data_IF_955447160978
#
_entry.id   IF_955447160978
#
_cell.length_a   1.000
_cell.length_b   1.000
_cell.length_c   1.000
_cell.angle_alpha   90.00
_cell.angle_beta   90.00
_cell.angle_gamma   90.00
#
_symmetry.space_group_name_H-M   'P 1'
#
loop_
_entity.id
_entity.type
_entity.pdbx_description
1 polymer ?
#
# COMPACT_ATOMS: atom_id res chain seq x y z
N UNK A 1 -6.04 76.94 9.41
CA UNK A 1 -4.98 75.32 8.85
C UNK A 1 -4.86 74.56 8.02
N UNK A 2 -4.05 74.94 6.72
CA UNK A 2 -3.96 73.59 5.56
C UNK A 2 -3.97 72.39 5.95
N UNK A 3 -4.16 71.43 5.36
CA UNK A 3 -4.38 71.47 3.89
C UNK A 3 -4.85 70.46 3.31
N UNK A 4 -6.04 70.38 2.37
CA UNK A 4 -6.54 69.14 1.30
C UNK A 4 -5.73 68.87 0.36
N UNK A 5 -5.53 67.62 -0.20
CA UNK A 5 -5.78 66.70 -1.11
C UNK A 5 -5.27 65.34 -1.52
N UNK A 6 -6.10 64.61 -1.92
CA UNK A 6 -6.34 64.56 -2.96
C UNK A 6 -5.27 63.23 -4.02
N UNK A 7 -4.98 62.51 -4.62
CA UNK A 7 -4.20 61.58 -5.85
C UNK A 7 -5.32 60.88 -6.15
N UNK A 8 -6.35 60.97 -6.93
CA UNK A 8 -5.78 60.66 -8.64
C UNK A 8 -5.45 59.09 -9.12
N UNK A 9 -6.33 58.72 -10.13
CA UNK A 9 -6.32 57.38 -10.99
C UNK A 9 -5.64 57.85 -12.05
N UNK A 10 -4.26 57.45 -12.73
CA UNK A 10 -3.98 56.50 -13.57
C UNK A 10 -2.91 55.82 -13.94
N UNK A 11 -2.55 54.22 -14.07
CA UNK A 11 -2.26 53.04 -14.99
C UNK A 11 -0.63 53.57 -14.85
N UNK A 12 -0.27 52.17 -14.71
CA UNK A 12 0.85 51.61 -15.14
C UNK A 12 0.51 49.81 -14.40
N UNK A 13 0.68 49.35 -15.68
CA UNK A 13 1.03 47.46 -15.52
C UNK A 13 2.36 47.57 -14.84
N UNK A 14 2.20 46.33 -14.03
CA UNK A 14 2.87 45.72 -13.73
C UNK A 14 3.25 44.57 -12.23
N UNK A 15 3.14 43.04 -12.46
CA UNK A 15 3.02 42.21 -11.55
C UNK A 15 4.44 41.82 -11.00
N UNK A 16 4.51 42.16 -9.48
CA UNK A 16 5.84 41.30 -8.49
C UNK A 16 5.68 40.29 -8.55
N UNK A 17 6.91 39.60 -9.49
CA UNK A 17 7.83 38.42 -9.08
C UNK A 17 7.63 38.19 -8.21
N UNK A 18 6.97 36.99 -7.23
CA UNK A 18 7.75 36.50 -5.92
C UNK A 18 9.30 35.64 -6.65
N UNK A 19 10.37 36.18 -5.53
CA UNK A 19 11.49 35.08 -5.68
C UNK A 19 11.47 33.88 -5.04
N UNK A 20 12.01 32.67 -5.71
CA UNK A 20 11.49 31.27 -5.26
C UNK A 20 13.01 30.54 -4.37
N UNK A 21 14.11 31.70 -4.03
CA UNK A 21 15.34 31.57 -4.30
C UNK A 21 15.77 30.88 -1.99
N UNK A 22 14.87 30.62 -1.32
CA UNK A 22 14.93 30.82 -0.02
C UNK A 22 14.77 29.68 0.60
N UNK A 23 13.53 28.51 0.00
CA UNK A 23 13.57 27.02 0.77
C UNK A 23 14.27 26.09 0.00
N UNK A 24 15.06 26.35 -0.70
CA UNK A 24 16.04 25.12 -1.76
C UNK A 24 17.59 25.01 -0.66
N UNK A 25 17.62 26.39 -0.53
CA UNK A 25 19.09 25.96 0.62
C UNK A 25 19.20 25.21 2.28
N UNK A 26 17.49 24.71 2.43
CA UNK A 26 17.64 23.85 3.99
C UNK A 26 17.72 22.36 3.61
N UNK A 27 17.38 22.03 2.36
CA UNK A 27 17.58 20.09 2.35
C UNK A 27 17.65 19.47 1.61
N UNK A 28 19.76 20.37 1.13
CA UNK A 28 20.97 19.91 0.56
C UNK A 28 21.78 19.85 1.93
N UNK A 29 21.69 20.45 3.32
CA UNK A 29 22.51 20.29 4.02
C UNK A 29 22.68 19.40 4.95
N UNK A 30 21.77 18.59 4.98
CA UNK A 30 21.74 17.25 5.72
C UNK A 30 22.76 16.01 5.20
N UNK A 31 23.42 16.06 5.89
CA UNK A 31 24.78 14.69 5.97
C UNK A 31 23.90 13.48 5.25
N UNK A 32 22.34 13.29 5.87
CA UNK A 32 21.84 12.38 4.84
C UNK A 32 21.25 12.39 3.37
N UNK A 33 21.19 13.66 3.21
CA UNK A 33 21.01 13.49 1.72
C UNK A 33 22.04 13.57 1.25
N UNK A 34 23.44 14.02 1.72
CA UNK A 34 24.52 13.53 0.43
C UNK A 34 25.33 12.33 0.58
N UNK A 35 24.74 11.46 2.01
CA UNK A 35 24.66 10.14 1.65
C UNK A 35 24.10 9.52 1.01
N UNK A 36 22.73 9.55 0.69
CA UNK A 36 22.03 9.13 -0.14
C UNK A 36 22.46 9.09 -1.95
N UNK A 37 22.47 10.86 -1.91
CA UNK A 37 23.66 10.75 -3.22
C UNK A 37 24.91 10.58 -3.48
N UNK A 38 25.36 9.79 -2.35
CA UNK A 38 26.79 9.42 -2.45
C UNK A 38 26.22 7.35 -2.94
N UNK A 39 25.49 7.01 -2.66
CA UNK A 39 25.05 5.71 -2.39
C UNK A 39 24.50 5.61 -3.73
N UNK A 40 23.67 6.68 -4.06
CA UNK A 40 22.67 6.25 -5.50
C UNK A 40 23.62 6.26 -6.66
N UNK A 41 24.98 7.21 -6.47
CA UNK A 41 26.12 7.34 -7.55
C UNK A 41 26.54 5.80 -7.72
N UNK A 42 26.87 5.41 -6.09
CA UNK A 42 28.10 4.11 -6.73
C UNK A 42 26.99 3.34 -6.77
N UNK A 43 25.82 3.38 -6.49
CA UNK A 43 24.98 2.65 -7.02
C UNK A 43 25.00 2.41 -8.67
N UNK A 44 25.08 3.81 -9.30
CA UNK A 44 24.98 3.77 -10.62
C UNK A 44 26.00 3.37 -11.58
N UNK A 45 27.09 3.81 -10.80
CA UNK A 45 28.28 3.72 -11.77
C UNK A 45 28.69 2.92 -12.04
N UNK A 46 28.28 1.13 -11.79
CA UNK A 46 29.13 0.38 -12.24
C UNK A 46 27.71 0.08 -13.74
N UNK A 47 27.09 0.58 -13.59
CA UNK A 47 25.43 0.17 -14.53
C UNK A 47 25.68 0.86 -15.64
N UNK A 48 26.75 2.23 -15.62
CA UNK A 48 27.26 3.52 -16.51
C UNK A 48 28.58 2.81 -17.20
N UNK A 49 29.04 2.36 -16.41
CA UNK A 49 30.32 1.62 -16.91
C UNK A 49 29.65 0.55 -18.09
N UNK A 50 28.92 -0.24 -17.80
CA UNK A 50 28.46 -1.73 -18.14
C UNK A 50 28.22 -1.01 -19.45
N UNK A 51 27.02 -0.11 -19.37
CA UNK A 51 26.94 0.24 -20.53
C UNK A 51 27.55 1.03 -21.56
N UNK A 52 28.27 1.54 -21.07
CA UNK A 52 29.53 2.36 -21.83
C UNK A 52 31.01 1.22 -22.39
N UNK A 53 30.75 0.39 -21.99
CA UNK A 53 31.66 -1.31 -22.22
C UNK A 53 30.94 -1.79 -23.22
N UNK A 54 29.90 -1.91 -23.27
CA UNK A 54 29.06 -2.33 -24.45
C UNK A 54 28.80 -1.85 -25.55
N UNK A 55 29.25 -0.70 -25.12
CA UNK A 55 28.78 0.51 -26.61
C UNK A 55 30.36 0.43 -27.58
N UNK A 56 31.75 -0.25 -26.77
CA UNK A 56 32.60 -0.34 -27.42
C UNK A 56 33.30 -1.50 -28.59
N UNK A 57 32.24 -2.29 -28.59
CA UNK A 57 32.29 -3.55 -29.46
C UNK A 57 32.22 -2.92 -31.33
N UNK A 58 33.24 -3.23 -32.25
CA UNK A 58 32.54 -3.10 -33.45
C UNK A 58 32.13 -4.12 -34.29
N UNK A 59 31.36 -4.77 -33.57
CA UNK A 59 30.70 -5.86 -34.53
C UNK A 59 29.25 -5.81 -33.72
N UNK A 60 28.07 -5.34 -34.18
CA UNK A 60 26.55 -5.46 -34.07
C UNK A 60 26.19 -4.58 -34.96
N UNK A 61 25.27 -5.23 -36.22
CA UNK A 61 24.38 -4.46 -37.33
C UNK A 61 23.39 -5.05 -36.93
N UNK A 62 23.16 -4.75 -35.31
CA UNK A 62 21.19 -4.43 -35.08
C UNK A 62 20.50 -3.96 -34.30
N UNK A 63 20.89 -2.30 -34.14
CA UNK A 63 20.27 -1.62 -33.33
C UNK A 63 20.49 -0.05 -33.68
N UNK A 64 19.83 0.38 -34.52
CA UNK A 64 19.68 1.86 -34.99
C UNK A 64 18.34 3.22 -34.07
N UNK A 65 17.49 1.79 -33.51
CA UNK A 65 16.24 2.40 -32.46
C UNK A 65 17.14 2.97 -31.06
N UNK A 66 17.59 1.48 -30.29
CA UNK A 66 17.90 1.73 -28.78
C UNK A 66 19.42 2.60 -28.76
N UNK A 67 20.16 3.47 -30.00
CA UNK A 67 21.35 4.58 -29.31
C UNK A 67 21.04 5.64 -28.93
N UNK A 68 19.49 6.27 -29.69
CA UNK A 68 18.89 7.09 -29.78
C UNK A 68 18.65 7.83 -27.86
N UNK A 69 18.10 6.77 -27.49
CA UNK A 69 17.42 6.52 -26.21
C UNK A 69 18.43 6.58 -25.25
N UNK A 70 19.77 5.60 -25.45
CA UNK A 70 20.74 5.49 -24.30
C UNK A 70 21.50 6.98 -24.27
N UNK A 71 21.74 7.63 -25.29
CA UNK A 71 22.22 9.15 -25.10
C UNK A 71 21.19 10.25 -24.94
N UNK A 72 20.25 9.87 -24.37
CA UNK A 72 19.27 11.20 -24.02
C UNK A 72 19.35 10.56 -22.56
N UNK A 73 18.84 9.17 -22.22
CA UNK A 73 18.90 9.03 -21.20
C UNK A 73 20.38 9.37 -19.89
N UNK A 74 21.89 9.45 -20.76
CA UNK A 74 22.89 9.75 -20.59
C UNK A 74 23.02 11.08 -20.20
N UNK A 75 22.40 12.01 -20.85
CA UNK A 75 22.48 13.60 -20.96
C UNK A 75 21.33 13.77 -19.84
N UNK A 76 20.19 13.48 -19.50
CA UNK A 76 19.40 13.97 -18.47
C UNK A 76 20.17 13.45 -17.33
N UNK A 77 20.70 12.43 -17.12
CA UNK A 77 21.37 12.33 -16.00
C UNK A 77 22.74 13.23 -15.92
N UNK A 78 23.44 13.36 -16.94
CA UNK A 78 24.41 14.12 -16.81
C UNK A 78 24.04 15.84 -16.34
N UNK A 79 22.90 16.09 -17.09
CA UNK A 79 22.49 17.86 -17.09
C UNK A 79 22.18 17.33 -15.18
N UNK A 80 21.12 16.35 -14.46
CA UNK A 80 20.91 16.25 -13.47
C UNK A 80 22.18 16.25 -12.58
N UNK A 81 23.11 16.10 -12.49
CA UNK A 81 24.77 15.73 -11.87
C UNK A 81 25.23 17.35 -12.49
N UNK A 82 25.28 18.00 -13.02
CA UNK A 82 26.30 19.38 -13.07
C UNK A 82 24.75 20.37 -12.89
N UNK A 83 23.61 20.08 -12.74
CA UNK A 83 22.78 20.81 -11.85
C UNK A 83 22.95 20.93 -10.43
N UNK A 84 23.31 19.43 -9.56
CA UNK A 84 23.89 19.47 -8.55
C UNK A 84 25.06 19.56 -7.85
N UNK A 85 25.78 20.18 -8.67
CA UNK A 85 27.29 19.71 -7.99
C UNK A 85 27.93 21.23 -8.17
N UNK A 86 27.49 22.38 -8.85
CA UNK A 86 27.69 23.93 -8.56
C UNK A 86 27.52 24.22 -7.15
N UNK A 87 28.44 24.18 -5.99
CA UNK A 87 28.58 24.49 -5.06
C UNK A 87 29.69 24.03 -4.72
N UNK A 88 31.12 25.11 -4.93
CA UNK A 88 32.26 24.52 -4.37
C UNK A 88 32.77 24.59 -2.84
N UNK A 89 33.28 23.75 -2.08
CA UNK A 89 34.89 23.63 -1.12
C UNK A 89 34.65 24.60 -0.04
N UNK A 90 35.42 24.09 1.28
CA UNK A 90 35.70 23.04 1.66
C UNK A 90 36.29 22.50 3.31
N UNK A 91 36.20 21.54 2.87
CA UNK A 91 37.06 20.34 3.83
C UNK A 91 36.76 21.06 5.75
N UNK A 92 36.73 20.35 6.53
CA UNK A 92 37.62 20.01 8.01
C UNK A 92 37.22 18.54 8.18
N UNK A 93 38.23 18.11 9.21
CA UNK A 93 39.06 17.07 9.79
C UNK A 93 37.86 16.68 10.97
N UNK A 94 37.85 14.93 11.38
CA UNK A 94 36.88 14.13 12.41
C UNK A 94 37.89 14.38 13.63
N UNK A 95 36.98 14.81 14.55
CA UNK A 95 37.60 13.99 16.07
C UNK A 95 36.26 14.09 16.93
N UNK A 96 36.54 12.83 17.53
CA UNK A 96 36.38 12.57 18.83
C UNK A 96 34.74 12.69 19.36
N UNK A 97 33.73 11.38 19.32
CA UNK A 97 32.77 10.70 20.29
C UNK A 97 33.17 9.64 20.94
N UNK A 98 33.35 9.83 22.32
CA UNK A 98 33.36 8.52 23.32
C UNK A 98 32.01 8.08 23.67
N UNK A 99 32.15 6.58 23.54
CA UNK A 99 31.71 5.66 23.64
C UNK A 99 31.29 5.17 25.00
N UNK A 100 30.25 5.43 26.15
CA UNK A 100 30.23 5.33 27.38
C UNK A 100 29.34 3.50 27.08
N UNK A 101 29.51 2.88 27.79
CA UNK A 101 28.71 1.10 28.16
C UNK A 101 28.10 1.14 29.00
N UNK A 102 26.98 1.55 29.22
CA UNK A 102 25.92 1.30 30.27
C UNK A 102 25.10 -0.08 30.68
N UNK A 103 25.75 -0.79 31.26
CA UNK A 103 25.01 -2.25 31.81
C UNK A 103 23.51 -1.66 32.19
N UNK A 104 22.96 -2.46 31.87
CA UNK A 104 21.30 -2.92 32.12
C UNK A 104 21.23 -4.00 33.00
N UNK A 105 21.09 -3.96 34.25
CA UNK A 105 20.21 -5.49 34.80
C UNK A 105 19.08 -5.53 34.89
N UNK A 106 18.85 -7.22 34.64
CA UNK A 106 17.57 -7.59 34.54
C UNK A 106 16.84 -7.28 36.21
N UNK A 107 15.49 -6.86 35.93
CA UNK A 107 14.26 -7.38 37.65
C UNK A 107 13.57 -8.24 36.91
N UNK A 108 13.30 -8.98 37.00
CA UNK A 108 11.81 -10.03 36.78
C UNK A 108 10.75 -10.45 37.82
N UNK A 109 10.10 -9.29 37.96
CA UNK A 109 8.52 -9.20 38.92
C UNK A 109 7.73 -10.44 37.82
N UNK A 110 7.14 -11.42 38.56
CA UNK A 110 6.57 -12.67 38.29
C UNK A 110 4.70 -12.03 39.08
N UNK A 111 4.02 -11.85 38.13
CA UNK A 111 2.50 -11.43 38.69
C UNK A 111 1.56 -12.72 37.93
N UNK A 112 1.25 -13.76 38.67
CA UNK A 112 0.12 -14.90 38.50
C UNK A 112 -1.17 -14.05 38.66
N UNK A 113 -1.70 -14.04 37.57
CA UNK A 113 -3.36 -13.72 37.59
C UNK A 113 -4.04 -14.86 37.08
N UNK A 114 -4.71 -15.83 37.80
CA UNK A 114 -5.11 -17.37 37.23
C UNK A 114 -6.73 -16.32 36.83
N UNK A 115 -7.03 -16.25 35.65
CA UNK A 115 -8.66 -16.71 34.98
C UNK A 115 -9.08 -17.65 34.80
N UNK A 116 -10.73 -17.72 35.13
CA UNK A 116 -11.38 -19.19 35.19
C UNK A 116 -11.32 -19.71 33.44
N UNK A 117 -11.12 -20.82 33.00
CA UNK A 117 -10.71 -21.37 32.13
C UNK A 117 -12.15 -21.97 31.87
N UNK A 118 -13.09 -21.13 30.83
CA UNK A 118 -14.20 -21.33 30.09
C UNK A 118 -13.57 -22.13 28.97
N UNK A 119 -13.69 -23.68 29.53
CA UNK A 119 -13.54 -24.79 28.27
C UNK A 119 -14.28 -24.45 26.47
N UNK A 120 -13.31 -23.43 25.91
CA UNK A 120 -13.75 -23.06 24.29
C UNK A 120 -14.10 -24.70 23.43
N UNK A 121 -15.22 -24.69 22.42
CA UNK A 121 -15.25 -26.06 22.20
C UNK A 121 -13.62 -26.23 21.11
N UNK A 122 -13.43 -28.09 21.96
CA UNK A 122 -12.48 -28.65 21.14
C UNK A 122 -12.60 -28.35 19.46
N UNK A 123 -11.71 -27.80 19.37
CA UNK A 123 -11.72 -27.43 17.96
C UNK A 123 -10.70 -28.64 17.40
N UNK A 124 -11.46 -28.88 16.30
CA UNK A 124 -10.92 -30.36 15.34
C UNK A 124 -9.44 -30.19 15.44
N UNK A 125 -8.56 -31.03 15.53
CA UNK A 125 -7.46 -30.50 15.02
C UNK A 125 -7.29 -31.61 13.69
N UNK A 126 -6.35 -31.21 12.72
CA UNK A 126 -6.31 -31.51 11.37
C UNK A 126 -5.23 -32.78 11.74
N UNK A 127 -4.95 -33.47 10.21
CA UNK A 127 -3.90 -34.71 10.75
C UNK A 127 -3.11 -34.01 10.64
N UNK A 128 -1.44 -34.50 11.22
CA UNK A 128 -0.17 -34.02 11.62
C UNK A 128 -0.10 -33.39 10.32
N UNK A 129 -0.10 -33.75 8.96
CA UNK A 129 0.58 -33.84 7.80
C UNK A 129 0.01 -32.57 7.05
N UNK A 130 -1.50 -32.49 7.23
CA UNK A 130 -1.98 -31.24 7.14
C UNK A 130 -2.03 -30.14 7.95
N UNK A 131 -1.62 -30.32 8.99
CA UNK A 131 -1.26 -28.91 10.33
C UNK A 131 0.56 -28.09 9.71
N UNK A 132 1.21 -29.19 9.78
CA UNK A 132 2.87 -28.81 8.87
C UNK A 132 2.75 -28.18 7.88
N UNK A 133 1.73 -28.70 7.07
CA UNK A 133 2.26 -28.06 5.61
C UNK A 133 1.18 -26.75 5.97
N UNK A 134 0.28 -26.67 7.02
CA UNK A 134 -0.42 -25.01 7.23
C UNK A 134 0.29 -24.56 7.56
N UNK A 135 1.47 -24.48 8.49
CA UNK A 135 2.11 -24.09 9.10
C UNK A 135 3.14 -23.72 8.44
N UNK A 136 4.03 -24.56 7.52
CA UNK A 136 4.59 -24.53 6.25
C UNK A 136 4.48 -23.43 5.54
N UNK A 137 3.22 -22.98 5.01
CA UNK A 137 2.79 -21.80 4.08
C UNK A 137 2.20 -20.67 4.90
N UNK A 138 1.78 -20.74 6.17
CA UNK A 138 1.36 -19.46 6.98
C UNK A 138 2.34 -18.58 7.16
N UNK A 139 3.80 -19.02 7.55
CA UNK A 139 4.71 -18.08 8.15
C UNK A 139 5.03 -17.55 7.17
N UNK A 140 5.30 -17.86 5.51
CA UNK A 140 6.56 -16.81 4.79
C UNK A 140 5.04 -16.12 4.33
N UNK A 141 3.41 -16.77 4.31
CA UNK A 141 2.20 -15.75 3.77
C UNK A 141 2.86 -14.62 4.56
N UNK A 142 2.53 -14.59 6.05
CA UNK A 142 2.21 -13.65 7.18
C UNK A 142 3.90 -12.67 7.05
N UNK A 143 4.94 -12.96 6.91
CA UNK A 143 6.30 -12.36 7.02
C UNK A 143 6.29 -11.41 5.59
N UNK A 144 5.70 -12.12 4.55
CA UNK A 144 6.03 -11.84 2.95
C UNK A 144 5.23 -10.97 2.49
N UNK A 145 3.66 -11.26 2.98
CA UNK A 145 2.60 -10.97 2.11
C UNK A 145 1.27 -9.89 3.13
N UNK A 146 1.63 -10.46 3.89
CA UNK A 146 1.08 -9.25 4.76
C UNK A 146 1.70 -7.82 5.87
N UNK A 147 1.07 -6.80 6.40
CA UNK A 147 1.37 -5.83 6.97
C UNK A 147 2.13 -6.22 7.79
N UNK A 148 2.85 -5.06 8.80
CA UNK A 148 3.76 -5.07 9.89
C UNK A 148 2.39 -5.31 11.17
N UNK A 149 1.59 -4.99 10.79
CA UNK A 149 0.08 -4.66 11.91
C UNK A 149 -1.13 -4.28 10.47
N UNK A 150 -1.94 -4.79 11.56
CA UNK A 150 -3.80 -5.02 10.65
C UNK A 150 -4.34 -4.65 12.06
N UNK A 151 -5.50 -4.18 11.85
CA UNK A 151 -6.77 -3.74 12.58
C UNK A 151 -7.85 -5.61 12.64
N UNK A 152 -7.74 -5.99 13.52
CA UNK A 152 -8.74 -6.92 13.78
C UNK A 152 -9.86 -6.99 13.95
N UNK A 153 -11.14 -7.72 13.68
CA UNK A 153 -12.50 -7.33 13.84
C UNK A 153 -13.21 -8.26 14.04
N UNK A 154 -14.46 -8.21 14.32
CA UNK A 154 -15.64 -9.61 13.90
C UNK A 154 -16.45 -9.45 12.68
N UNK A 155 -17.06 -10.02 12.66
CA UNK A 155 -18.18 -10.25 11.21
C UNK A 155 -19.19 -8.96 11.13
N UNK A 156 -19.27 -8.24 12.41
CA UNK A 156 -19.94 -7.03 12.04
C UNK A 156 -19.22 -5.67 11.82
N UNK A 157 -17.63 -6.05 11.75
CA UNK A 157 -16.86 -4.49 11.82
C UNK A 157 -16.27 -4.20 13.68
N UNK A 158 -16.77 -4.65 14.45
CA UNK A 158 -16.70 -4.62 15.96
C UNK A 158 -15.29 -4.76 16.27
N UNK A 159 -15.30 -4.89 17.69
CA UNK A 159 -14.33 -5.42 18.59
C UNK A 159 -12.82 -4.76 18.30
N UNK A 160 -12.58 -4.14 17.30
CA UNK A 160 -11.44 -3.96 16.53
C UNK A 160 -10.30 -3.66 17.63
N UNK A 161 -9.06 -4.37 16.94
CA UNK A 161 -7.65 -4.72 18.11
C UNK A 161 -6.56 -4.57 16.79
N UNK A 162 -5.73 -3.75 17.31
CA UNK A 162 -4.41 -3.84 16.32
C UNK A 162 -3.50 -4.32 16.87
N UNK A 163 -3.02 -5.54 15.88
CA UNK A 163 -2.06 -7.15 15.99
C UNK A 163 -1.35 -6.81 15.37
N UNK A 164 -0.36 -7.57 15.77
CA UNK A 164 1.02 -7.59 15.21
C UNK A 164 1.12 -9.00 14.23
N UNK A 165 2.40 -9.53 13.59
CA UNK A 165 2.68 -10.64 12.48
C UNK A 165 2.48 -11.77 13.47
N UNK A 166 2.59 -12.06 14.53
CA UNK A 166 2.68 -12.97 15.58
C UNK A 166 1.06 -13.40 16.20
N UNK A 167 0.27 -12.20 16.29
CA UNK A 167 -1.16 -12.52 17.00
C UNK A 167 -1.67 -12.74 15.44
N UNK A 168 -1.55 -12.00 14.26
CA UNK A 168 -2.09 -12.54 13.08
C UNK A 168 -2.02 -14.25 12.71
N UNK A 169 -0.63 -14.75 12.45
CA UNK A 169 0.01 -16.31 12.58
C UNK A 169 -1.30 -16.73 13.41
N UNK A 170 -0.95 -16.49 14.46
CA UNK A 170 -2.09 -17.37 15.57
C UNK A 170 -3.42 -17.27 15.41
N UNK A 171 -4.16 -15.90 15.04
CA UNK A 171 -6.07 -16.27 14.54
C UNK A 171 -6.23 -16.91 13.10
N UNK A 172 -5.25 -16.25 12.21
CA UNK A 172 -5.29 -17.58 11.01
C UNK A 172 -4.91 -18.97 10.78
N UNK A 173 -4.08 -19.26 11.71
CA UNK A 173 -3.50 -20.70 12.65
C UNK A 173 -4.47 -21.41 12.43
N UNK A 174 -5.41 -20.72 13.24
CA UNK A 174 -6.55 -20.87 14.09
C UNK A 174 -7.99 -21.09 13.56
N UNK A 175 -8.15 -20.14 12.64
CA UNK A 175 -9.20 -20.11 11.51
C UNK A 175 -8.79 -21.43 10.22
N UNK A 176 -7.77 -21.53 9.72
CA UNK A 176 -7.01 -22.27 8.82
C UNK A 176 -7.57 -24.53 9.45
N UNK A 177 -7.27 -24.59 10.83
CA UNK A 177 -7.35 -25.25 11.16
C UNK A 177 -8.47 -26.35 11.25
N UNK A 178 -9.56 -24.72 11.71
CA UNK A 178 -11.26 -24.89 11.64
C UNK A 178 -11.63 -25.52 9.81
N UNK A 179 -10.92 -24.47 9.08
CA UNK A 179 -11.42 -24.85 7.99
C UNK A 179 -10.91 -26.13 6.96
N UNK A 180 -9.84 -26.46 7.70
CA UNK A 180 -9.40 -27.98 7.28
C UNK A 180 -10.23 -29.09 7.80
N UNK A 181 -10.71 -28.98 8.54
CA UNK A 181 -11.79 -29.45 9.27
C UNK A 181 -12.74 -29.41 8.75
N UNK A 182 -13.07 -28.84 7.94
CA UNK A 182 -14.65 -29.07 6.72
C UNK A 182 -14.76 -30.01 6.47
N UNK A 183 -15.70 -30.60 6.20
CA UNK A 183 -16.08 -31.62 5.19
C UNK A 183 -15.77 -31.68 3.86
N UNK A 184 -16.17 -30.41 3.48
CA UNK A 184 -15.62 -29.86 2.03
C UNK A 184 -13.81 -29.86 1.63
N UNK A 185 -13.24 -29.83 2.58
CA UNK A 185 -11.66 -29.45 2.53
C UNK A 185 -11.31 -31.14 2.40
N UNK A 186 -11.89 -32.17 3.40
CA UNK A 186 -11.73 -33.48 4.26
C UNK A 186 -11.84 -34.34 2.63
N UNK A 187 -12.55 -33.74 2.11
CA UNK A 187 -13.34 -34.65 0.78
C UNK A 187 -12.36 -34.06 -0.58
N UNK A 188 -12.25 -33.16 -0.77
CA UNK A 188 -10.83 -32.68 -1.77
C UNK A 188 -9.52 -33.10 -1.40
N UNK A 189 -9.22 -32.98 -0.30
CA UNK A 189 -7.81 -33.73 0.32
C UNK A 189 -7.71 -35.43 0.06
N UNK A 190 -8.82 -35.97 0.68
CA UNK A 190 -8.92 -37.54 0.07
C UNK A 190 -9.25 -37.68 -1.56
N UNK A 191 -9.64 -37.16 -1.95
CA UNK A 191 -9.68 -36.88 -3.90
C UNK A 191 -7.92 -36.84 -4.37
N UNK A 192 -7.52 -36.12 -3.80
CA UNK A 192 -6.11 -35.95 -4.45
C UNK A 192 -5.33 -37.28 -3.59
N UNK A 193 -5.38 -37.38 -2.23
CA UNK A 193 -4.91 -39.25 -1.94
C UNK A 193 -5.10 -40.45 -3.01
N UNK A 194 -6.32 -40.10 -3.21
CA UNK A 194 -6.63 -41.10 -4.49
C UNK A 194 -6.04 -40.89 -5.79
N UNK A 195 -5.35 -40.10 -5.92
CA UNK A 195 -4.56 -39.71 -7.35
C UNK A 195 -3.25 -40.10 -7.39
N UNK A 196 -2.67 -40.31 -5.80
CA UNK A 196 -1.39 -40.85 -5.64
C UNK A 196 -1.17 -42.18 -6.22
N UNK A 197 -2.15 -43.07 -6.46
CA UNK A 197 -2.33 -44.33 -6.60
C UNK A 197 -2.42 -44.80 -8.31
N UNK A 198 -2.44 -42.98 -8.80
CA UNK A 198 -3.01 -43.84 -10.25
C UNK A 198 -1.76 -43.83 -10.65
N UNK A 199 -0.59 -44.15 -11.79
CA UNK A 199 0.07 -43.99 -13.07
C UNK A 199 0.09 -43.40 -14.13
N UNK A 200 0.62 -42.70 -15.19
CA UNK A 200 2.02 -42.19 -14.16
C UNK A 200 2.15 -40.82 -13.54
N UNK A 201 2.67 -41.10 -12.75
CA UNK A 201 3.55 -39.97 -11.39
C UNK A 201 2.53 -39.33 -10.41
N UNK A 202 1.31 -40.10 -10.10
CA UNK A 202 -0.08 -39.90 -9.07
C UNK A 202 0.13 -39.04 -8.20
N UNK A 203 1.97 -39.35 -7.20
CA UNK A 203 1.99 -39.14 -6.19
C UNK A 203 2.59 -37.47 -6.41
N UNK A 204 2.82 -37.47 -6.93
CA UNK A 204 3.58 -35.49 -7.64
C UNK A 204 2.51 -35.00 -7.72
N UNK A 205 0.90 -35.00 -8.82
CA UNK A 205 -0.03 -34.62 -8.82
C UNK A 205 -0.79 -34.47 -6.95
N UNK A 206 -0.88 -35.46 -6.77
CA UNK A 206 -1.33 -35.41 -5.01
C UNK A 206 -0.78 -34.18 -4.51
N UNK A 207 0.78 -34.06 -4.50
CA UNK A 207 1.55 -33.70 -3.70
C UNK A 207 0.70 -32.01 -4.02
N UNK A 208 0.80 -31.72 -5.50
CA UNK A 208 0.43 -30.40 -5.62
C UNK A 208 -0.96 -30.40 -5.43
N UNK A 209 -1.71 -30.86 -5.95
CA UNK A 209 -3.28 -30.92 -5.75
C UNK A 209 -3.25 -30.49 -3.58
N UNK A 210 -2.36 -31.29 -2.68
CA UNK A 210 -2.43 -31.25 -1.45
C UNK A 210 -1.43 -29.98 -1.29
N UNK A 211 -0.70 -29.29 -1.75
CA UNK A 211 -0.21 -27.88 -1.29
C UNK A 211 -1.08 -26.51 -1.72
N UNK A 212 -2.23 -26.93 -2.67
CA UNK A 212 -2.71 -26.38 -3.67
C UNK A 212 -4.24 -25.63 -2.49
N UNK A 213 -4.66 -27.13 -1.90
CA UNK A 213 -5.46 -26.64 -1.33
C UNK A 213 -5.09 -25.95 -0.33
N UNK A 214 -4.17 -26.30 0.61
CA UNK A 214 -3.30 -25.62 1.98
C UNK A 214 -3.24 -24.27 1.73
N UNK A 215 -2.60 -24.13 -0.05
CA UNK A 215 -2.32 -22.78 0.03
C UNK A 215 -3.62 -21.61 -0.05
N UNK A 216 -4.71 -21.80 -0.91
CA UNK A 216 -5.80 -21.47 -1.22
C UNK A 216 -6.52 -21.15 0.77
N UNK A 217 -6.68 -22.35 1.27
CA UNK A 217 -7.05 -22.24 2.39
C UNK A 217 -6.34 -21.21 3.80
N UNK A 218 -4.93 -20.98 3.40
CA UNK A 218 -4.42 -20.26 4.26
C UNK A 218 -4.45 -18.57 3.46
N UNK A 219 -4.67 -18.48 2.24
CA UNK A 219 -5.09 -17.29 1.65
C UNK A 219 -6.11 -16.73 1.52
N UNK A 220 -7.07 -18.05 2.07
CA UNK A 220 -8.96 -17.48 1.99
C UNK A 220 -8.85 -16.43 3.59
N UNK A 221 -8.13 -17.51 4.88
CA UNK A 221 -8.35 -16.66 6.02
C UNK A 221 -6.90 -15.78 6.49
N UNK A 222 -6.83 -15.62 5.60
CA UNK A 222 -5.61 -14.53 6.10
C UNK A 222 -5.59 -13.01 4.69
N UNK A 223 -6.94 -13.22 4.35
CA UNK A 223 -7.73 -11.71 3.55
C UNK A 223 -7.85 -10.59 4.35
N UNK A 224 -7.15 -9.57 3.83
CA UNK A 224 -7.47 -8.28 4.52
C UNK A 224 -7.78 -7.31 3.13
N UNK A 225 -8.62 -6.37 4.03
CA UNK A 225 -9.02 -4.95 3.28
C UNK A 225 -7.82 -4.15 3.57
N UNK A 226 -7.78 -3.31 2.59
CA UNK A 226 -6.68 -2.25 2.62
C UNK A 226 -7.20 -0.80 2.36
N UNK A 227 -7.27 0.41 2.92
CA UNK A 227 -7.80 1.71 2.93
C UNK A 227 -6.78 2.41 2.20
N UNK A 228 -7.40 3.04 0.74
CA UNK A 228 -6.76 4.22 0.43
C UNK A 228 -7.30 5.39 0.52
N UNK A 229 -7.53 6.10 1.01
CA UNK A 229 -8.04 7.46 1.74
C UNK A 229 -7.00 9.08 1.61
N UNK A 230 -7.80 10.03 1.69
CA UNK A 230 -7.47 11.18 1.94
C UNK A 230 -7.18 11.63 3.54
N UNK A 231 -6.29 11.84 3.99
CA UNK A 231 -6.06 12.32 5.63
C UNK A 231 -6.67 13.28 5.98
N UNK A 232 -7.79 13.68 7.08
CA UNK A 232 -8.31 14.54 7.55
C UNK A 232 -7.67 15.77 7.61
N UNK A 233 -7.82 16.94 7.25
CA UNK A 233 -6.82 18.04 6.78
C UNK A 233 -6.93 19.07 7.99
N UNK A 234 -8.71 18.76 8.84
CA UNK A 234 -8.62 19.53 10.21
C UNK A 234 -8.29 19.15 10.97
N UNK A 235 -8.29 19.85 12.17
CA UNK A 235 -7.99 19.77 13.45
C UNK A 235 -8.83 19.10 14.22
N UNK A 236 -9.22 17.82 14.99
CA UNK A 236 -8.42 16.47 15.07
C UNK A 236 -8.25 16.36 13.77
N UNK A 237 -7.37 15.66 13.00
CA UNK A 237 -7.38 14.69 11.77
C UNK A 237 -7.45 13.42 12.20
N UNK A 238 -6.94 12.34 11.19
CA UNK A 238 -7.05 10.82 11.54
C UNK A 238 -6.43 10.65 12.64
N UNK A 239 -6.63 9.41 13.33
CA UNK A 239 -6.41 8.77 14.36
C UNK A 239 -4.93 8.16 14.36
N UNK A 240 -3.76 8.51 14.67
CA UNK A 240 -3.13 7.58 14.58
C UNK A 240 -2.17 6.74 15.36
N UNK A 241 -1.22 5.98 14.90
CA UNK A 241 -0.98 4.70 15.49
C UNK A 241 -0.47 4.88 17.33
N UNK A 242 -0.07 6.25 17.38
CA UNK A 242 0.40 6.73 18.96
C UNK A 242 -0.94 7.08 20.05
N UNK A 243 -2.44 7.06 18.49
CA UNK A 243 -3.19 7.44 19.95
C UNK A 243 -4.02 6.61 19.68
N UNK A 244 -4.04 5.56 18.97
CA UNK A 244 -4.77 4.05 19.35
C UNK A 244 -5.54 3.75 20.17
N UNK A 245 -4.79 3.79 22.01
CA UNK A 245 -5.64 4.06 23.15
C UNK A 245 -6.38 5.01 23.38
N UNK A 246 -6.16 5.95 23.09
CA UNK A 246 -7.08 6.97 23.25
C UNK A 246 -7.93 7.77 21.97
N UNK A 247 -8.12 7.04 21.19
CA UNK A 247 -8.78 7.21 19.76
C UNK A 247 -10.38 7.87 19.93
N UNK A 248 -11.58 7.47 20.93
CA UNK A 248 -12.62 7.95 21.01
C UNK A 248 -12.64 8.98 21.59
N UNK A 249 -10.98 10.04 22.06
CA UNK A 249 -11.27 11.33 21.84
C UNK A 249 -10.99 12.08 20.65
N UNK A 250 -10.92 11.33 19.77
CA UNK A 250 -11.03 11.93 18.30
C UNK A 250 -12.32 11.14 17.47
N UNK A 251 -13.28 11.72 17.85
CA UNK A 251 -15.07 11.18 17.18
C UNK A 251 -14.66 10.86 15.53
N UNK A 252 -14.22 11.57 15.23
CA UNK A 252 -14.39 11.79 13.59
C UNK A 252 -13.32 10.86 12.96
N UNK A 253 -11.91 10.64 13.36
CA UNK A 253 -11.04 10.26 12.97
C UNK A 253 -11.11 8.30 13.64
N UNK A 254 -11.63 8.28 14.53
CA UNK A 254 -12.63 7.02 14.91
C UNK A 254 -13.30 6.58 14.10
N UNK A 255 -14.86 7.38 14.27
CA UNK A 255 -15.84 6.81 13.41
C UNK A 255 -15.18 6.87 11.67
N UNK A 256 -14.04 7.17 11.24
CA UNK A 256 -13.67 6.71 9.34
C UNK A 256 -13.32 5.22 10.16
N UNK A 257 -12.08 4.86 10.69
CA UNK A 257 -11.98 3.47 11.29
C UNK A 257 -12.83 2.35 11.44
N UNK A 258 -13.98 3.09 12.15
CA UNK A 258 -15.18 2.04 12.77
C UNK A 258 -16.03 1.79 11.16
N UNK A 259 -16.35 3.05 10.04
CA UNK A 259 -16.52 2.63 8.84
C UNK A 259 -15.74 2.09 8.24
N UNK A 260 -14.90 1.95 8.18
CA UNK A 260 -14.05 0.89 7.16
C UNK A 260 -13.75 -0.56 7.57
N UNK A 261 -14.01 -0.72 8.57
CA UNK A 261 -14.10 -1.87 10.09
C UNK A 261 -15.37 -2.21 9.22
N UNK A 262 -16.57 -1.78 9.37
CA UNK A 262 -17.56 -2.31 9.17
C UNK A 262 -18.17 -2.45 7.45
N UNK A 263 -17.67 -1.92 6.94
CA UNK A 263 -17.44 -2.05 5.24
C UNK A 263 -16.67 -3.29 4.83
N UNK A 264 -15.33 -3.20 5.40
CA UNK A 264 -14.67 -4.93 5.30
C UNK A 264 -15.05 -5.59 5.55
N UNK A 265 -15.56 -5.58 6.82
CA UNK A 265 -15.98 -7.00 7.30
C UNK A 265 -17.59 -7.19 6.94
N UNK A 266 -18.69 -6.52 6.76
CA UNK A 266 -19.81 -7.02 5.85
C UNK A 266 -20.10 -6.84 4.67
N UNK A 267 -19.05 -6.17 3.92
CA UNK A 267 -19.34 -6.08 2.18
C UNK A 267 -18.48 -6.74 1.76
N UNK A 268 -17.38 -7.03 2.23
CA UNK A 268 -15.93 -7.87 1.65
C UNK A 268 -15.98 -9.26 2.68
N UNK A 269 -16.47 -9.31 3.87
CA UNK A 269 -16.43 -10.63 3.93
C UNK A 269 -15.15 -10.90 4.85
N UNK A 270 -14.18 -10.07 5.07
CA UNK A 270 -13.20 -10.10 5.84
C UNK A 270 -12.68 -9.55 7.36
N UNK A 271 -11.75 -10.17 8.11
CA UNK A 271 -11.48 -10.18 9.19
C UNK A 271 -10.45 -9.26 9.88
N UNK A 272 -9.85 -8.72 8.65
CA UNK A 272 -8.46 -8.09 9.02
C UNK A 272 -8.40 -6.42 8.01
N UNK A 273 -8.30 -5.76 8.23
CA UNK A 273 -7.96 -4.03 8.06
C UNK A 273 -7.05 -3.29 8.00
N UNK A 274 -6.11 -2.79 6.98
CA UNK A 274 -5.28 -2.00 6.79
C UNK A 274 -5.84 -0.73 6.68
N UNK A 275 -4.77 0.30 7.48
CA UNK A 275 -4.74 1.64 7.65
C UNK A 275 -3.30 2.74 7.80
N UNK A 276 -2.99 3.23 6.75
CA UNK A 276 -1.66 3.65 6.71
C UNK A 276 -1.41 4.53 8.29
N UNK A 277 -2.47 5.17 8.68
CA UNK A 277 -2.66 6.10 9.64
C UNK A 277 -2.43 5.76 11.21
N UNK A 278 -3.24 4.62 11.17
CA UNK A 278 -3.08 3.61 12.49
C UNK A 278 -2.17 2.47 12.57
N UNK A 279 -1.74 1.86 10.90
CA UNK A 279 -0.78 0.10 11.53
C UNK A 279 0.21 0.68 11.35
N UNK A 280 0.89 2.15 10.69
CA UNK A 280 2.09 2.09 10.85
C UNK A 280 2.45 3.00 11.97
N UNK A 281 3.70 2.67 12.83
CA UNK A 281 4.54 3.21 13.88
C UNK A 281 5.42 4.35 12.98
N UNK A 282 5.02 5.29 12.76
CA UNK A 282 5.68 6.64 12.48
C UNK A 282 7.18 7.26 12.85
N UNK A 283 6.82 6.79 14.40
CA UNK A 283 7.66 7.35 15.61
C UNK A 283 9.09 6.48 14.92
N UNK A 284 8.78 4.66 14.67
CA UNK A 284 10.20 4.08 14.17
C UNK A 284 10.62 4.22 12.91
N UNK A 285 11.65 4.63 12.62
CA UNK A 285 12.03 4.41 11.34
C UNK A 285 12.59 3.57 10.59
N UNK A 286 13.06 2.94 11.43
CA UNK A 286 12.77 1.40 10.79
C UNK A 286 12.07 0.85 10.25
N UNK A 287 10.33 0.84 11.24
CA UNK A 287 9.07 0.68 10.76
C UNK A 287 8.02 1.25 9.58
N UNK A 288 8.40 2.35 9.70
CA UNK A 288 8.58 3.32 8.19
C UNK A 288 9.36 3.11 6.76
N UNK A 289 10.41 2.56 7.09
CA UNK A 289 11.54 2.17 5.82
C UNK A 289 10.99 1.09 5.37
N UNK A 290 10.76 -0.43 5.97
CA UNK A 290 10.15 -0.96 5.46
C UNK A 290 8.46 -1.28 5.39
N UNK A 291 7.45 -0.11 6.08
CA UNK A 291 6.54 0.08 5.31
C UNK A 291 6.45 0.93 4.23
N UNK A 292 7.18 1.80 3.96
CA UNK A 292 7.69 2.48 2.30
C UNK A 292 7.89 1.30 1.74
N UNK A 293 9.15 0.45 1.75
CA UNK A 293 9.31 -0.21 0.38
C UNK A 293 8.27 -1.33 0.10
N UNK A 294 7.20 -1.71 1.22
CA UNK A 294 6.49 -2.91 1.19
C UNK A 294 5.34 -2.69 0.64
N UNK A 295 4.55 -1.40 1.25
CA UNK A 295 3.46 -0.47 0.77
C UNK A 295 2.88 -1.10 -0.70
N UNK A 296 3.31 -0.56 -1.80
CA UNK A 296 3.00 -1.37 -3.25
C UNK A 296 2.72 -2.63 -2.94
N UNK A 297 3.31 -3.67 -2.33
CA UNK A 297 3.01 -5.08 -2.06
C UNK A 297 2.21 -5.59 -1.27
N UNK A 298 1.50 -5.08 -0.36
CA UNK A 298 0.56 -5.11 0.58
C UNK A 298 -1.04 -4.65 -0.26
N UNK A 299 -0.38 -3.12 -1.03
CA UNK A 299 -1.85 -3.48 -1.72
C UNK A 299 -2.15 -4.16 -2.66
N UNK A 300 -1.14 -4.54 -3.50
CA UNK A 300 -1.19 -5.52 -4.64
C UNK A 300 -1.76 -7.23 -3.55
N UNK A 301 -1.19 -7.41 -2.48
CA UNK A 301 -1.53 -8.43 -1.85
C UNK A 301 -3.06 -8.61 -1.07
N UNK A 302 -3.54 -7.25 -1.30
CA UNK A 302 -4.97 -7.28 -0.41
C UNK A 302 -5.89 -8.16 -0.91
N UNK A 303 -6.95 -8.46 -0.87
CA UNK A 303 -7.89 -9.18 -0.88
C UNK A 303 -9.03 -7.71 -1.56
N UNK A 304 -9.09 -6.71 -1.43
CA UNK A 304 -10.02 -5.78 -1.65
C UNK A 304 -9.18 -4.31 -1.02
N UNK A 305 -8.60 -3.46 -2.34
CA UNK A 305 -8.66 -2.09 -1.69
C UNK A 305 -9.86 -1.57 -1.79
N UNK A 306 -10.46 -0.22 -0.66
CA UNK A 306 -11.23 0.27 -0.73
C UNK A 306 -10.98 1.44 -0.68
N UNK A 307 -11.43 2.56 -1.58
CA UNK A 307 -11.14 3.86 -1.93
C UNK A 307 -12.18 4.56 -1.32
N UNK A 308 -11.79 5.16 -0.26
CA UNK A 308 -12.58 5.98 -0.04
C UNK A 308 -12.26 7.49 0.21
N UNK A 309 -13.97 7.85 -0.79
CA UNK A 309 -13.85 9.79 -1.59
C UNK A 309 -14.71 10.39 -0.73
N UNK A 310 -13.43 11.16 0.35
CA UNK A 310 -14.32 12.00 1.12
C UNK A 310 -15.36 13.26 1.17
N UNK A 311 -14.68 13.76 -0.65
CA UNK A 311 -15.31 14.90 -1.29
C UNK A 311 -16.22 14.71 -1.99
N UNK A 312 -16.90 13.17 -2.44
CA UNK A 312 -17.78 12.85 -3.45
C UNK A 312 -18.76 12.05 -2.70
N UNK A 313 -19.88 12.35 -3.63
CA UNK A 313 -21.17 11.65 -2.87
C UNK A 313 -22.22 11.48 -4.30
N UNK A 314 -22.00 11.48 -5.41
CA UNK A 314 -21.98 11.32 -6.79
C UNK A 314 -20.79 11.26 -7.82
N UNK A 315 -21.36 10.08 -8.82
CA UNK A 315 -20.15 9.48 -9.54
C UNK A 315 -19.42 10.78 -10.52
N UNK A 316 -20.43 11.51 -10.82
CA UNK A 316 -20.26 12.89 -11.56
C UNK A 316 -19.29 13.72 -10.94
N UNK A 317 -19.30 13.52 -9.61
CA UNK A 317 -17.66 14.21 -8.65
C UNK A 317 -16.57 14.12 -8.56
N UNK A 318 -16.30 12.37 -8.38
CA UNK A 318 -15.51 11.30 -8.32
C UNK A 318 -14.05 12.18 -9.04
N UNK A 319 -14.18 12.78 -10.24
CA UNK A 319 -12.79 12.97 -10.40
C UNK A 319 -12.05 14.44 -9.71
N UNK A 320 -13.00 14.93 -9.14
CA UNK A 320 -12.98 16.20 -8.17
C UNK A 320 -12.31 16.03 -6.92
N UNK A 321 -12.76 14.87 -6.15
CA UNK A 321 -11.76 14.25 -5.03
C UNK A 321 -10.77 14.51 -4.62
N UNK A 322 -10.30 15.39 -3.69
CA UNK A 322 -8.72 15.24 -3.91
C UNK A 322 -7.93 14.40 -3.46
N UNK A 323 -8.35 13.12 -3.85
CA UNK A 323 -8.04 11.60 -3.50
C UNK A 323 -7.07 11.92 -5.12
N UNK A 324 -7.55 11.72 -6.13
CA UNK A 324 -7.40 12.13 -7.17
C UNK A 324 -5.46 13.02 -7.72
N UNK A 325 -5.08 14.11 -6.29
CA UNK A 325 -4.41 14.84 -6.67
C UNK A 325 -3.31 14.58 -5.45
N UNK A 326 -3.42 12.98 -5.32
CA UNK A 326 -2.09 12.51 -4.09
C UNK A 326 -1.09 12.47 -4.55
N UNK A 327 0.46 11.74 -4.50
CA UNK A 327 1.69 11.39 -5.08
C UNK A 327 1.20 10.02 -4.89
N UNK A 328 0.41 9.34 -4.11
CA UNK A 328 0.29 7.67 -3.46
C UNK A 328 -0.85 7.41 -4.31
N UNK A 329 -1.87 8.12 -5.11
CA UNK A 329 -2.74 7.60 -5.43
C UNK A 329 -2.59 6.49 -6.86
N UNK A 330 -1.38 7.20 -7.38
CA UNK A 330 -1.16 5.80 -8.36
C UNK A 330 -0.97 4.40 -8.16
N UNK A 331 -0.42 5.00 -7.14
CA UNK A 331 0.28 2.95 -6.35
C UNK A 331 -0.52 2.86 -5.75
N UNK A 332 -2.01 3.33 -4.99
CA UNK A 332 -3.21 2.76 -4.18
C UNK A 332 -4.49 2.11 -5.39
N UNK A 333 -4.14 2.78 -6.85
CA UNK A 333 -4.88 2.71 -8.12
C UNK A 333 -4.45 1.41 -8.69
N UNK A 334 -3.36 1.21 -9.00
CA UNK A 334 -2.40 0.34 -9.79
C UNK A 334 -2.18 -0.83 -9.39
N UNK A 335 -1.67 -0.86 -8.02
CA UNK A 335 -1.43 -2.28 -6.85
C UNK A 335 -2.24 -3.20 -6.71
N UNK A 336 -3.78 -2.75 -6.34
CA UNK A 336 -4.67 -3.91 -6.34
C UNK A 336 -5.15 -4.37 -6.92
N UNK A 337 -5.05 -5.68 -6.89
CA UNK A 337 -6.30 -6.93 -8.06
C UNK A 337 -7.42 -6.27 -7.71
N UNK A 338 -8.38 -6.20 -7.10
CA UNK A 338 -9.77 -5.35 -6.81
C UNK A 338 -9.48 -4.51 -6.15
N UNK A 339 -9.93 -3.36 -6.68
CA UNK A 339 -10.89 -1.67 -6.25
C UNK A 339 -12.10 -1.45 -6.14
N UNK A 340 -12.51 -0.92 -5.07
CA UNK A 340 -13.90 -0.68 -4.79
C UNK A 340 -14.26 0.96 -4.35
N UNK A 341 -14.70 1.74 -4.87
CA UNK A 341 -14.81 3.38 -4.66
C UNK A 341 -16.51 3.39 -3.79
N UNK A 342 -15.48 4.34 -1.99
CA UNK A 342 -17.10 4.29 -1.39
C UNK A 342 -16.62 5.94 -1.56
N UNK A 343 -18.50 6.25 -1.60
CA UNK A 343 -18.42 7.64 -1.11
C UNK A 343 -18.44 8.23 0.43
N UNK A 344 -18.61 9.51 0.48
CA UNK A 344 -18.32 9.87 1.61
C UNK A 344 -19.18 9.83 3.27
N UNK A 345 -20.59 9.25 2.54
CA UNK A 345 -21.25 8.29 3.50
C UNK A 345 -21.32 6.80 3.33
N UNK A 346 -19.74 6.04 3.36
CA UNK A 346 -19.43 5.13 2.87
C UNK A 346 -20.55 3.87 2.10
N UNK A 347 -21.34 4.46 0.98
CA UNK A 347 -22.06 3.57 0.20
C UNK A 347 -21.02 3.09 -1.16
N UNK A 348 -21.03 2.38 -1.74
CA UNK A 348 -20.30 1.59 -2.73
C UNK A 348 -21.03 2.50 -4.00
N UNK A 349 -20.31 3.07 -4.63
CA UNK A 349 -20.34 3.82 -5.96
C UNK A 349 -20.83 2.68 -7.21
N UNK A 350 -20.22 1.55 -6.88
CA UNK A 350 -21.48 0.88 -8.08
C UNK A 350 -22.09 0.08 -7.60
N UNK A 351 -22.72 0.49 -6.37
CA UNK A 351 -24.66 -0.20 -5.97
C UNK A 351 -25.30 0.94 -6.14
N UNK A 352 -26.58 0.55 -6.81
CA UNK A 352 -27.67 1.37 -7.18
C UNK A 352 -28.38 1.50 -5.40
N UNK A 353 -28.69 2.64 -5.12
CA UNK A 353 -29.83 3.15 -4.22
C UNK A 353 -31.07 2.40 -4.34
N UNK A 354 -31.85 1.89 -4.11
CA UNK A 354 -33.18 1.93 -3.88
C UNK A 354 -33.48 3.22 -2.64
N UNK A 355 -33.90 4.28 -3.86
CA UNK A 355 -34.06 5.79 -2.97
C UNK A 355 -35.78 5.41 -2.34
N UNK A 356 -36.41 5.69 -1.60
CA UNK A 356 -37.61 5.93 -1.69
C UNK A 356 -38.40 7.05 -2.07
N UNK A 357 -37.63 7.80 -2.42
CA UNK A 357 -37.98 8.91 -3.55
C UNK A 357 -37.93 8.54 -4.59
N UNK A 358 -38.96 7.77 -5.37
CA UNK A 358 -38.89 7.47 -6.58
C UNK A 358 -39.34 8.82 -7.47
N UNK A 359 -38.37 9.66 -7.64
CA UNK A 359 -38.81 10.46 -8.80
C UNK A 359 -38.96 9.43 -10.32
N UNK A 360 -39.56 10.03 -11.05
CA UNK A 360 -39.65 8.85 -12.58
C UNK A 360 -38.35 9.15 -13.43
N UNK A 361 -37.73 8.58 -13.57
CA UNK A 361 -36.66 8.45 -13.79
C UNK A 361 -35.22 7.15 -13.59
N UNK A 362 -35.63 6.40 -13.85
CA UNK A 362 -35.27 4.96 -13.53
C UNK A 362 -33.41 5.63 -13.44
N UNK A 363 -32.61 5.24 -12.20
CA UNK A 363 -31.20 5.47 -12.44
C UNK A 363 -30.96 3.95 -13.16
N UNK A 364 -29.77 4.30 -13.71
CA UNK A 364 -29.41 2.80 -14.86
C UNK A 364 -28.45 2.49 -13.95
N UNK A 365 -27.92 0.97 -13.37
CA UNK A 365 -27.33 0.53 -13.29
C UNK A 365 -26.02 0.86 -13.06
N UNK A 366 -25.32 1.61 -12.22
CA UNK A 366 -23.69 2.38 -12.14
C UNK A 366 -22.85 0.95 -12.81
N UNK A 367 -22.02 1.23 -13.78
CA UNK A 367 -21.00 0.33 -14.32
C UNK A 367 -19.65 0.26 -14.12
N UNK A 368 -18.74 -0.42 -13.84
CA UNK A 368 -17.63 -0.31 -13.79
C UNK A 368 -16.88 0.04 -14.80
N UNK A 369 -17.46 0.35 -15.81
CA UNK A 369 -17.22 0.90 -17.00
C UNK A 369 -17.16 2.93 -16.91
N UNK A 370 -17.99 3.18 -16.28
CA UNK A 370 -18.45 4.23 -15.67
C UNK A 370 -17.65 5.18 -14.74
N UNK A 371 -17.25 4.20 -13.60
CA UNK A 371 -15.87 4.75 -13.04
C UNK A 371 -14.57 4.71 -13.78
N UNK A 372 -14.51 3.67 -14.20
CA UNK A 372 -13.13 3.59 -15.22
C UNK A 372 -12.87 4.64 -16.30
N UNK A 373 -14.13 5.20 -16.67
CA UNK A 373 -14.44 6.59 -17.61
C UNK A 373 -13.67 7.72 -16.26
N UNK A 374 -14.67 7.73 -15.39
CA UNK A 374 -14.09 8.83 -14.36
C UNK A 374 -12.46 9.21 -13.98
N UNK A 375 -11.86 7.77 -13.97
CA UNK A 375 -10.84 7.43 -13.65
C UNK A 375 -10.05 7.70 -14.86
N UNK A 376 -10.12 7.65 -16.16
CA UNK A 376 -9.45 7.69 -17.33
C UNK A 376 -9.48 9.53 -17.60
N UNK A 377 -10.78 10.15 -17.29
CA UNK A 377 -10.95 11.33 -17.24
C UNK A 377 -9.79 12.22 -16.73
N UNK A 378 -9.69 11.96 -15.32
CA UNK A 378 -8.84 12.19 -14.23
C UNK A 378 -7.04 12.22 -14.29
N UNK A 379 -6.81 10.77 -14.61
CA UNK A 379 -5.63 10.11 -14.72
C UNK A 379 -5.17 9.81 -16.16
N UNK A 380 -5.85 10.04 -17.25
CA UNK A 380 -5.03 9.85 -18.66
C UNK A 380 -4.89 7.99 -18.50
N UNK A 381 -5.36 6.93 -17.83
CA UNK A 381 -5.01 5.83 -17.43
C UNK A 381 -6.24 5.40 -18.04
N UNK A 382 -6.09 4.41 -19.22
CA UNK A 382 -7.19 3.64 -19.87
C UNK A 382 -7.36 1.82 -18.81
N UNK A 383 -9.05 1.42 -19.61
CA UNK A 383 -9.32 0.64 -18.65
C UNK A 383 -8.04 -0.70 -18.97
N UNK A 384 -7.48 -0.78 -20.16
CA UNK A 384 -6.27 -2.03 -20.56
C UNK A 384 -5.49 -1.88 -19.65
N UNK A 385 -5.14 -0.65 -19.43
CA UNK A 385 -3.79 -0.38 -18.84
C UNK A 385 -4.00 -0.73 -17.14
N UNK A 386 -5.19 -0.28 -16.34
CA UNK A 386 -5.59 -0.45 -15.53
C UNK A 386 -5.42 -2.02 -15.23
N UNK A 387 -6.23 -3.35 -16.32
CA UNK A 387 -6.20 -4.16 -15.99
C UNK A 387 -5.48 -4.42 -16.17
N UNK A 388 -4.29 -4.08 -17.09
CA UNK A 388 -2.96 -5.15 -17.22
C UNK A 388 -2.00 -5.12 -16.06
N UNK A 389 -1.88 -3.94 -14.81
CA UNK A 389 -1.49 -3.91 -13.80
C UNK A 389 -2.09 -4.50 -12.53
N UNK A 390 -3.73 -4.56 -12.24
CA UNK A 390 -4.23 -5.71 -11.67
C UNK A 390 -4.06 -6.87 -11.89
N UNK A 391 -4.37 -7.13 -12.96
CA UNK A 391 -3.36 -8.78 -13.53
C UNK A 391 -1.83 -9.12 -13.46
N UNK A 392 -1.42 -8.35 -12.75
CA UNK A 392 0.18 -8.52 -12.81
C UNK A 392 1.80 -8.40 -14.29
N UNK A 393 0.32 -8.04 -14.99
CA UNK A 393 1.55 -8.17 -16.31
C UNK A 393 1.20 -6.54 -16.96
N UNK A 394 1.95 -6.06 -16.10
CA UNK A 394 2.05 -4.35 -16.66
C UNK A 394 3.43 -4.30 -17.34
N UNK A 395 4.25 -5.19 -17.58
CA UNK A 395 5.06 -5.19 -17.81
C UNK A 395 4.80 -5.35 -19.75
N UNK A 396 3.34 -5.70 -19.95
CA UNK A 396 3.18 -5.71 -21.31
C UNK A 396 2.57 -3.95 -21.47
N UNK A 397 2.75 -3.50 -20.87
CA UNK A 397 2.74 -1.37 -21.16
C UNK A 397 4.05 -0.76 -21.44
N UNK A 398 4.13 -0.57 -22.55
CA UNK A 398 5.36 0.32 -23.16
C UNK A 398 6.56 1.04 -22.06
N UNK A 399 7.31 0.64 -21.86
CA UNK A 399 8.42 0.93 -20.74
C UNK A 399 7.92 2.83 -20.74
N UNK A 400 8.13 3.27 -22.17
CA UNK A 400 8.22 4.83 -21.74
C UNK A 400 6.61 5.00 -21.82
N UNK A 401 5.57 4.96 -21.99
CA UNK A 401 4.40 4.69 -21.23
C UNK A 401 4.18 4.64 -19.37
N UNK A 402 5.04 3.46 -19.22
CA UNK A 402 5.11 3.04 -17.52
C UNK A 402 5.86 4.26 -17.25
N UNK A 403 6.75 4.67 -17.81
CA UNK A 403 7.49 5.65 -17.05
C UNK A 403 6.92 7.58 -16.85
N UNK A 404 5.37 7.75 -17.75
CA UNK A 404 4.41 8.21 -17.98
C UNK A 404 3.75 8.44 -16.87
N UNK A 405 3.17 7.40 -16.58
CA UNK A 405 2.43 6.97 -15.75
C UNK A 405 3.05 7.40 -14.19
N UNK A 406 4.30 7.19 -13.90
CA UNK A 406 5.19 7.16 -12.60
C UNK A 406 5.64 8.49 -12.54
N UNK A 407 4.96 9.58 -13.53
CA UNK A 407 5.69 11.04 -12.91
C UNK A 407 4.00 11.75 -12.96
N UNK A 408 3.19 10.79 -13.26
CA UNK A 408 1.77 11.97 -13.19
C UNK A 408 1.38 11.89 -11.29
#
# INVERSE_FOLDING_TARGET
MATLQRAQFCTSNEIPRATTDTRYSEITASAQAQGLLAALVGYLQPIIQTCVASAGHPNSKHIRGGRDEGHKLLEAIDDFIVMSVHLDSPVQSPNDINIEVGSIERTVESETDSVPLIASPLVPIPHESIQSGIIKVLRPHISNKMPIRVLAFDSAGAGMKLIDRNEMFRRVLHSAFIGASQPDFQIAWMEAEELANSPPLGWQEAGRRHNKLITELVEYHARYAILSHTWIRDTPGDVVFKDWEIRESNPRGYSKIAKFCEVAARDHGVAFGWMDSICINKDSSSELDESIRSMYKWYRAAYVCITYLAETRLLEDMQRDSWFTRGWTLQELLAPQSTRFYDMDWDDLLIERDDPLDLPFFPLPRTEAEINEKIRERTSITEDELTLCRCGDAEKIPISRRLELASQ
#
